data_IF_937581667493
#
_entry.id   IF_937581667493
#
_cell.length_a   1.000
_cell.length_b   1.000
_cell.length_c   1.000
_cell.angle_alpha   90.00
_cell.angle_beta   90.00
_cell.angle_gamma   90.00
#
_symmetry.space_group_name_H-M   'P 1'
#
loop_
_entity.id
_entity.type
_entity.pdbx_description
1 polymer ?
#
# COMPACT_ATOMS: atom_id res chain seq x y z
N UNK A 1 26.89 24.22 11.33
CA UNK A 1 26.74 23.10 10.46
C UNK A 1 25.69 21.89 11.46
N UNK A 2 26.17 21.44 12.39
CA UNK A 2 25.54 20.50 13.27
C UNK A 2 24.02 20.42 13.88
N UNK A 3 23.87 21.74 13.93
CA UNK A 3 22.21 22.28 14.12
C UNK A 3 21.50 22.07 13.07
N UNK A 4 21.43 22.76 11.98
CA UNK A 4 21.29 23.01 10.54
C UNK A 4 21.34 21.45 10.12
N UNK A 5 22.13 20.76 10.13
CA UNK A 5 21.89 19.13 9.96
C UNK A 5 20.92 18.24 10.57
N UNK A 6 20.69 18.97 12.17
CA UNK A 6 19.59 18.39 12.91
C UNK A 6 18.03 18.39 12.50
N UNK A 7 18.22 19.91 12.23
CA UNK A 7 16.63 20.69 11.87
C UNK A 7 16.39 20.11 10.29
N UNK A 8 17.41 19.75 9.17
CA UNK A 8 16.74 18.88 8.79
C UNK A 8 16.39 17.45 8.58
N UNK A 9 16.77 16.92 9.39
CA UNK A 9 16.56 15.49 9.82
C UNK A 9 15.62 15.45 10.55
N UNK A 10 14.97 16.42 11.67
CA UNK A 10 13.92 16.27 12.53
C UNK A 10 12.47 17.02 11.12
N UNK A 11 12.87 17.66 10.21
CA UNK A 11 11.82 17.80 9.10
C UNK A 11 11.32 16.53 7.87
N UNK A 12 12.47 15.85 7.88
CA UNK A 12 12.35 14.74 6.72
C UNK A 12 12.16 12.93 7.62
N UNK A 13 12.26 13.52 8.71
CA UNK A 13 11.86 11.86 9.23
C UNK A 13 10.44 11.48 8.96
N UNK A 14 9.57 12.54 9.70
CA UNK A 14 8.20 12.38 9.52
C UNK A 14 7.47 12.29 7.93
N UNK A 15 8.35 12.48 7.10
CA UNK A 15 8.09 12.59 5.31
C UNK A 15 8.20 10.86 5.69
N UNK A 16 9.50 10.84 5.67
CA UNK A 16 10.31 9.46 5.46
C UNK A 16 9.62 8.37 6.05
N UNK A 17 8.61 8.67 7.37
CA UNK A 17 7.84 7.77 7.90
C UNK A 17 6.57 7.24 7.39
N UNK A 18 6.30 8.45 6.86
CA UNK A 18 4.80 8.33 6.01
C UNK A 18 5.05 7.64 4.87
N UNK A 19 6.03 8.27 3.73
CA UNK A 19 6.42 7.04 2.92
C UNK A 19 6.44 5.44 3.19
N UNK A 20 7.12 5.02 4.07
CA UNK A 20 7.37 4.10 4.43
C UNK A 20 6.12 3.21 4.69
N UNK A 21 5.08 3.99 5.26
CA UNK A 21 3.74 3.16 6.00
C UNK A 21 3.27 3.12 5.13
N UNK A 22 3.34 4.17 3.86
CA UNK A 22 2.26 3.65 2.40
C UNK A 22 2.89 2.64 1.94
N UNK A 23 3.58 2.40 1.64
CA UNK A 23 4.77 1.19 1.04
C UNK A 23 4.02 0.16 1.61
N UNK A 24 4.34 0.03 2.61
CA UNK A 24 4.04 -1.18 3.43
C UNK A 24 2.68 -1.68 3.43
N UNK A 25 1.35 -0.63 2.96
CA UNK A 25 0.30 -0.71 2.86
C UNK A 25 -0.14 -1.61 1.74
N UNK A 26 0.74 -0.29 1.00
CA UNK A 26 0.77 -1.00 -0.63
C UNK A 26 0.91 -2.86 -0.99
N UNK A 27 2.09 -2.95 -0.25
CA UNK A 27 2.45 -4.65 0.09
C UNK A 27 1.96 -4.94 0.41
N UNK A 28 1.35 -5.01 1.60
CA UNK A 28 0.50 -5.60 2.39
C UNK A 28 -1.00 -6.34 1.53
N UNK A 29 -1.72 -5.50 0.93
CA UNK A 29 -3.02 -5.40 -0.10
C UNK A 29 -2.69 -5.95 -1.15
N UNK A 30 -1.73 -5.69 -1.55
CA UNK A 30 -1.22 -6.88 -3.02
C UNK A 30 -1.14 -8.03 -2.38
N UNK A 31 -0.19 -8.07 -1.15
CA UNK A 31 -0.41 -9.76 -0.50
C UNK A 31 -1.69 -10.44 -0.12
N UNK A 32 -2.60 -9.28 0.20
CA UNK A 32 -4.05 -10.06 0.55
C UNK A 32 -4.93 -9.96 -0.91
N UNK A 33 -4.63 -9.37 -2.24
CA UNK A 33 -5.50 -9.89 -3.15
C UNK A 33 -4.66 -10.80 -3.81
N UNK A 34 -3.35 -11.09 -4.02
CA UNK A 34 -3.05 -12.60 -4.58
C UNK A 34 -3.43 -13.85 -3.55
N UNK A 35 -3.43 -13.88 -2.23
CA UNK A 35 -4.14 -14.35 -1.82
C UNK A 35 -5.90 -15.17 -2.08
N UNK A 36 -6.07 -14.42 -2.38
CA UNK A 36 -7.81 -13.95 -2.77
C UNK A 36 -8.08 -15.00 -4.44
N UNK A 37 -6.70 -14.41 -5.08
CA UNK A 37 -6.60 -15.03 -6.79
C UNK A 37 -6.40 -16.29 -6.51
N UNK A 38 -5.59 -16.57 -5.74
CA UNK A 38 -4.41 -17.82 -5.48
C UNK A 38 -6.32 -18.81 -4.94
N UNK A 39 -6.98 -18.35 -4.21
CA UNK A 39 -8.08 -19.03 -4.05
C UNK A 39 -9.26 -18.99 -4.83
N UNK A 40 -9.74 -17.90 -6.01
CA UNK A 40 -10.54 -17.84 -7.00
C UNK A 40 -10.02 -18.83 -7.97
N UNK A 41 -9.25 -19.09 -8.14
CA UNK A 41 -8.16 -19.98 -8.93
C UNK A 41 -8.69 -21.23 -9.12
N UNK A 42 -8.72 -21.70 -8.70
CA UNK A 42 -8.99 -23.22 -8.08
C UNK A 42 -10.69 -23.32 -8.22
N UNK A 43 -11.23 -24.00 -9.24
CA UNK A 43 -12.48 -24.34 -10.30
C UNK A 43 -13.58 -24.92 -9.56
N UNK A 44 -13.02 -25.94 -8.33
CA UNK A 44 -14.23 -26.21 -7.24
C UNK A 44 -14.56 -25.48 -6.23
N UNK A 45 -13.78 -24.14 -6.27
CA UNK A 45 -14.65 -23.31 -4.97
C UNK A 45 -16.34 -23.35 -5.39
N UNK A 46 -16.04 -22.92 -7.27
CA UNK A 46 -17.29 -22.54 -7.55
C UNK A 46 -18.53 -23.06 -7.65
N UNK A 47 -18.11 -24.36 -7.16
CA UNK A 47 -19.52 -25.66 -6.80
C UNK A 47 -19.48 -25.95 -5.72
N UNK A 48 -18.37 -26.11 -4.57
CA UNK A 48 -18.20 -26.34 -3.50
C UNK A 48 -18.80 -25.34 -2.56
N UNK A 49 -18.32 -24.12 -2.79
CA UNK A 49 -18.29 -23.43 -2.02
C UNK A 49 -18.44 -21.77 -2.55
N UNK A 50 -19.89 -22.06 -3.64
CA UNK A 50 -20.19 -20.62 -4.65
C UNK A 50 -20.34 -19.46 -3.57
N UNK A 51 -21.16 -19.16 -2.57
CA UNK A 51 -21.36 -18.13 -1.84
C UNK A 51 -19.90 -17.66 -1.26
N UNK A 52 -18.82 -18.65 -0.87
CA UNK A 52 -17.38 -17.59 -0.45
C UNK A 52 -16.65 -17.44 -1.83
N UNK A 53 -16.80 -17.69 -2.31
CA UNK A 53 -16.46 -17.49 -3.89
C UNK A 53 -16.97 -16.25 -4.59
N UNK A 54 -18.35 -15.83 -4.20
CA UNK A 54 -18.99 -14.46 -4.65
C UNK A 54 -18.24 -13.58 -3.40
N UNK A 55 -17.99 -13.95 -2.37
CA UNK A 55 -17.31 -13.04 -1.14
C UNK A 55 -15.94 -12.51 -1.32
N UNK A 56 -14.97 -13.60 -1.58
CA UNK A 56 -14.24 -13.16 -2.49
C UNK A 56 -13.66 -12.41 -3.48
N UNK A 57 -14.77 -12.77 -4.60
CA UNK A 57 -14.61 -11.78 -5.66
C UNK A 57 -14.89 -10.46 -5.44
N UNK A 58 -16.19 -10.38 -4.19
CA UNK A 58 -16.69 -8.70 -3.63
C UNK A 58 -15.25 -8.44 -2.98
N UNK A 59 -14.74 -9.33 -2.21
CA UNK A 59 -13.41 -8.53 -1.04
C UNK A 59 -12.48 -8.29 -2.35
N UNK A 60 -12.13 -8.50 -3.25
CA UNK A 60 -10.84 -8.57 -4.18
C UNK A 60 -11.19 -7.31 -5.02
N UNK A 61 -12.77 -6.83 -5.14
CA UNK A 61 -13.09 -6.13 -5.98
C UNK A 61 -12.73 -4.10 -5.32
N UNK A 62 -13.11 -4.33 -3.67
CA UNK A 62 -12.60 -3.82 -2.33
C UNK A 62 -11.27 -3.44 -2.56
N UNK A 63 -10.41 -4.55 -1.96
CA UNK A 63 -9.11 -4.82 -1.64
C UNK A 63 -8.54 -3.83 -3.00
N UNK A 64 -8.60 -4.52 -4.89
CA UNK A 64 -8.23 -3.52 -5.45
C UNK A 64 -8.39 -2.03 -5.41
N UNK A 65 -9.79 -1.73 -4.92
CA UNK A 65 -9.56 -0.15 -4.80
C UNK A 65 -8.86 0.51 -3.62
N UNK A 66 -9.08 0.12 -2.68
CA UNK A 66 -7.80 0.25 -1.31
C UNK A 66 -6.48 0.51 -1.99
N UNK A 67 -6.18 -0.85 -2.89
CA UNK A 67 -4.80 -1.25 -3.08
C UNK A 67 -4.22 0.23 -3.76
N UNK A 68 -5.45 0.25 -4.90
CA UNK A 68 -4.99 2.04 -6.37
C UNK A 68 -5.19 3.38 -5.23
N UNK A 69 -6.11 3.61 -4.10
CA UNK A 69 -5.63 4.50 -3.02
C UNK A 69 -4.24 5.06 -2.22
N UNK A 70 -3.62 3.27 -2.14
CA UNK A 70 -2.57 3.35 -1.37
C UNK A 70 -1.28 3.72 -2.10
N UNK A 71 -1.57 3.23 -3.51
CA UNK A 71 -0.67 3.54 -4.18
C UNK A 71 0.04 4.98 -4.35
N UNK A 72 -1.58 5.54 -4.99
CA UNK A 72 -1.56 7.22 -5.24
C UNK A 72 -1.46 7.84 -3.87
N UNK A 73 -1.64 7.67 -2.49
CA UNK A 73 -0.95 7.81 -1.30
C UNK A 73 0.96 7.45 -1.55
N UNK A 74 0.57 6.17 -1.69
CA UNK A 74 2.43 6.27 -1.43
C UNK A 74 3.56 7.01 -2.54
N UNK A 75 2.89 7.30 -3.71
CA UNK A 75 3.24 8.02 -4.71
C UNK A 75 3.46 9.71 -4.16
N UNK A 76 2.41 10.01 -3.43
CA UNK A 76 2.35 11.51 -3.04
C UNK A 76 3.38 11.68 -2.02
N UNK A 77 3.55 10.70 -0.82
CA UNK A 77 4.38 10.59 0.13
C UNK A 77 5.82 10.32 -0.28
N UNK A 78 6.20 9.80 -1.48
CA UNK A 78 7.42 9.47 -1.91
C UNK A 78 7.74 11.17 -2.77
N UNK A 79 7.07 11.61 -3.21
CA UNK A 79 7.10 13.10 -4.00
C UNK A 79 7.71 14.00 -2.54
N UNK A 80 6.70 13.85 -1.56
CA UNK A 80 7.07 14.89 -0.69
C UNK A 80 8.79 14.90 0.44
N UNK A 81 8.96 13.49 0.33
CA UNK A 81 10.03 13.50 1.06
C UNK A 81 11.13 13.24 -0.03
N UNK A 82 11.22 12.84 -1.06
CA UNK A 82 12.18 13.66 -2.14
C UNK A 82 12.47 14.91 -2.50
N UNK A 83 11.15 15.38 -2.31
CA UNK A 83 11.39 17.47 -2.37
C UNK A 83 11.63 18.08 -1.17
N UNK A 84 11.38 17.07 -0.13
CA UNK A 84 12.23 17.75 1.13
C UNK A 84 13.94 17.41 1.35
N UNK A 85 14.40 15.67 1.28
CA UNK A 85 15.24 15.41 1.31
C UNK A 85 16.12 16.09 -0.03
N UNK A 86 15.77 16.99 -1.37
CA UNK A 86 16.64 17.79 -2.00
C UNK A 86 16.74 18.85 -1.67
N UNK A 87 15.97 19.80 -1.70
CA UNK A 87 15.93 20.87 -1.54
C UNK A 87 17.36 21.32 0.09
N UNK A 88 18.07 21.75 -0.69
CA UNK A 88 19.50 22.14 -0.07
C UNK A 88 19.61 23.17 1.39
#
# INVERSE_FOLDING_TARGET
ERRAAAERRAEVAPLRRAMQKAEAEVEKLGKAIQKIDDALADPDIYVREAEKAKEYARQRGLLTKELSAAEDAWMAATEAYEEAASST
#
